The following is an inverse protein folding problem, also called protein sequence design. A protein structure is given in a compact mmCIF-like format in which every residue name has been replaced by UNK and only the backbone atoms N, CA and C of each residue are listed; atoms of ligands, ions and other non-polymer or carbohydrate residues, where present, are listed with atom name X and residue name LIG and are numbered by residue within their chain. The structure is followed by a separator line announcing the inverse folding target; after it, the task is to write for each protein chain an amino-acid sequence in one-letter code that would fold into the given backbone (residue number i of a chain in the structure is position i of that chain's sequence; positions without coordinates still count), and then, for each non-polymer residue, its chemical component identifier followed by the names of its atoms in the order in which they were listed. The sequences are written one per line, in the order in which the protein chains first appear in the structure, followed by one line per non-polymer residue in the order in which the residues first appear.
data_IF_202941228576
#
_entry.id   IF_202941228576
#
_cell.length_a   1.000
_cell.length_b   1.000
_cell.length_c   1.000
_cell.angle_alpha   90.00
_cell.angle_beta   90.00
_cell.angle_gamma   90.00
#
_symmetry.space_group_name_H-M   'P 1'
#
loop_
_entity.id
_entity.type
_entity.pdbx_description
1 polymer ?
#
# COMPACT_ATOMS: atom_id res chain seq x y z
N UNK A 1 15.91 -90.97 19.29
CA UNK A 1 16.64 -91.48 19.95
C UNK A 1 17.81 -90.17 19.41
N UNK A 2 17.56 -89.22 20.62
CA UNK A 2 18.59 -87.67 20.76
C UNK A 2 19.17 -87.14 19.42
N UNK A 3 18.16 -86.14 19.32
CA UNK A 3 17.55 -85.16 20.17
C UNK A 3 18.48 -84.62 20.67
N UNK A 4 18.77 -83.14 20.43
CA UNK A 4 19.74 -81.91 20.60
C UNK A 4 18.83 -81.01 20.23
N UNK A 5 19.87 -79.84 19.99
CA UNK A 5 19.74 -78.43 20.98
C UNK A 5 20.18 -77.08 20.39
N UNK A 6 19.59 -75.77 20.71
CA UNK A 6 20.54 -74.57 20.61
C UNK A 6 19.46 -74.04 19.55
N UNK A 7 18.67 -72.25 19.75
CA UNK A 7 18.46 -71.79 21.11
C UNK A 7 18.49 -69.97 20.81
N UNK A 8 17.49 -68.97 20.82
CA UNK A 8 17.39 -67.71 20.77
C UNK A 8 16.07 -67.22 21.26
N UNK A 9 15.74 -67.14 22.56
CA UNK A 9 14.85 -66.65 22.62
C UNK A 9 13.76 -65.47 22.44
N UNK A 10 12.31 -65.19 22.03
CA UNK A 10 11.89 -63.95 21.76
C UNK A 10 10.93 -63.80 22.96
N UNK A 11 10.90 -62.91 24.07
CA UNK A 11 9.68 -62.78 25.12
C UNK A 11 10.14 -61.38 25.41
N UNK A 12 9.58 -60.76 26.16
CA UNK A 12 7.92 -60.80 26.21
C UNK A 12 7.35 -59.22 26.64
N UNK A 13 5.58 -58.84 26.25
CA UNK A 13 5.33 -57.52 26.76
C UNK A 13 4.95 -57.39 27.77
N UNK A 14 4.99 -56.26 28.98
CA UNK A 14 4.52 -55.90 29.77
C UNK A 14 5.33 -54.23 30.09
N UNK A 15 3.58 -53.60 30.18
CA UNK A 15 3.60 -52.04 30.18
C UNK A 15 3.06 -51.42 31.66
N UNK A 16 3.43 -50.84 32.59
CA UNK A 16 2.86 -50.16 33.69
C UNK A 16 2.93 -48.51 33.37
N UNK A 17 1.65 -48.17 33.82
CA UNK A 17 1.19 -47.13 33.89
C UNK A 17 1.55 -46.18 35.05
N UNK A 18 1.81 -44.44 34.49
CA UNK A 18 2.17 -43.77 36.01
C UNK A 18 1.40 -42.79 35.74
N UNK A 19 -0.15 -42.98 35.83
CA UNK A 19 -1.05 -41.63 35.91
C UNK A 19 -1.12 -41.60 37.51
N UNK A 20 0.16 -40.61 38.25
CA UNK A 20 0.46 -40.37 39.72
C UNK A 20 1.56 -40.04 40.23
N UNK A 21 1.27 -38.46 39.47
CA UNK A 21 2.47 -37.31 39.93
C UNK A 21 1.21 -35.88 39.72
N UNK A 22 0.99 -35.58 40.50
CA UNK A 22 0.31 -34.32 40.58
C UNK A 22 0.97 -33.33 41.75
N UNK A 23 1.80 -32.19 41.23
CA UNK A 23 1.87 -30.89 41.73
C UNK A 23 2.60 -29.50 40.84
N UNK A 24 2.24 -28.40 40.94
CA UNK A 24 2.54 -27.05 40.62
C UNK A 24 3.61 -26.83 39.76
N UNK A 25 3.81 -26.14 38.87
CA UNK A 25 3.84 -25.22 38.55
C UNK A 25 3.57 -24.50 37.03
N UNK A 26 3.58 -22.81 37.16
CA UNK A 26 2.78 -22.20 36.26
C UNK A 26 4.27 -21.85 35.30
N UNK A 27 3.95 -22.12 33.95
CA UNK A 27 5.30 -21.78 33.72
C UNK A 27 4.87 -21.37 31.79
N UNK A 28 4.58 -20.52 31.12
CA UNK A 28 4.02 -19.70 29.82
C UNK A 28 5.06 -20.51 28.70
N UNK A 29 4.30 -21.15 27.46
CA UNK A 29 4.79 -21.66 26.65
C UNK A 29 3.82 -21.25 25.02
N UNK A 30 4.05 -21.21 23.83
CA UNK A 30 3.85 -20.57 22.71
C UNK A 30 2.73 -20.83 22.13
N UNK A 31 1.97 -20.18 21.30
CA UNK A 31 1.93 -19.84 20.05
C UNK A 31 0.66 -19.01 19.72
N UNK A 32 0.83 -18.06 18.78
CA UNK A 32 -0.03 -17.14 18.59
C UNK A 32 0.76 -16.28 17.39
N UNK A 33 0.73 -16.33 16.01
CA UNK A 33 1.39 -15.63 15.29
C UNK A 33 0.43 -15.13 14.50
N UNK A 34 0.31 -13.32 14.56
CA UNK A 34 -1.38 -12.84 13.82
C UNK A 34 -0.49 -12.96 12.09
N UNK A 35 -1.39 -12.34 11.03
CA UNK A 35 -0.99 -12.89 10.13
C UNK A 35 0.12 -11.53 9.13
N UNK A 36 0.80 -11.66 8.84
CA UNK A 36 1.99 -10.44 8.65
C UNK A 36 1.11 -10.35 6.81
N UNK A 37 0.55 -9.30 6.78
CA UNK A 37 0.13 -8.53 5.59
C UNK A 37 1.35 -7.24 5.44
N UNK A 38 2.06 -7.18 6.63
CA UNK A 38 3.09 -5.81 6.21
C UNK A 38 4.38 -6.37 5.54
N UNK A 39 4.50 -7.37 5.57
CA UNK A 39 5.69 -8.02 4.23
C UNK A 39 5.42 -7.86 2.74
N UNK A 40 4.02 -7.73 2.23
CA UNK A 40 4.48 -7.30 0.92
C UNK A 40 4.41 -5.61 0.09
N UNK A 41 4.36 -5.33 0.91
CA UNK A 41 4.77 -3.49 0.70
C UNK A 41 6.05 -3.10 0.78
N UNK A 42 6.49 -3.48 2.00
CA UNK A 42 8.49 -3.64 1.68
C UNK A 42 8.79 -4.54 1.16
N UNK A 43 8.14 -5.64 0.47
CA UNK A 43 9.51 -6.47 -0.65
C UNK A 43 9.27 -5.50 -1.79
N UNK A 44 7.75 -5.08 -2.03
CA UNK A 44 8.07 -4.45 -3.25
C UNK A 44 8.36 -3.31 -3.43
N UNK A 45 8.81 -2.58 -2.34
CA UNK A 45 9.29 -1.44 -2.43
C UNK A 45 11.31 -1.65 -2.34
N UNK A 46 11.15 -2.62 -1.27
CA UNK A 46 12.71 -2.79 -1.54
C UNK A 46 13.19 -3.78 -2.74
N UNK A 47 11.90 -4.17 -3.78
CA UNK A 47 12.17 -4.80 -5.11
C UNK A 47 12.74 -3.74 -5.84
N UNK A 48 11.62 -2.67 -6.00
CA UNK A 48 12.27 -1.49 -7.14
C UNK A 48 13.28 -0.43 -6.57
N UNK A 49 13.53 -0.20 -5.10
CA UNK A 49 14.59 0.70 -4.67
C UNK A 49 15.75 -0.93 -4.90
N UNK A 50 16.23 -1.83 -5.03
CA UNK A 50 17.19 -2.83 -5.58
C UNK A 50 17.02 -2.78 -6.62
N UNK A 51 15.94 -2.81 -8.10
CA UNK A 51 16.32 -2.47 -9.31
C UNK A 51 16.95 -1.35 -9.63
N UNK A 52 16.83 -0.50 -9.02
CA UNK A 52 16.95 1.37 -9.20
C UNK A 52 18.45 1.00 -8.75
N UNK A 53 18.76 0.06 -7.26
CA UNK A 53 20.55 0.14 -7.04
C UNK A 53 21.32 -0.99 -8.01
N UNK A 54 20.58 -1.67 -8.24
CA UNK A 54 21.32 -2.43 -9.60
C UNK A 54 21.48 -2.05 -10.75
N UNK A 55 20.83 -0.70 -11.38
CA UNK A 55 20.56 0.45 -12.31
C UNK A 55 22.35 1.01 -12.47
N UNK A 56 22.15 1.70 -10.79
CA UNK A 56 23.01 2.07 -10.23
C UNK A 56 24.43 1.83 -10.45
N UNK A 57 24.29 0.09 -9.73
CA UNK A 57 25.55 -0.53 -9.64
C UNK A 57 26.05 -1.29 -10.96
N UNK A 58 25.13 -1.28 -11.89
CA UNK A 58 25.41 -1.51 -13.28
C UNK A 58 26.46 -0.42 -14.15
N UNK A 59 25.97 0.80 -14.26
CA UNK A 59 26.56 1.73 -14.24
C UNK A 59 27.79 2.32 -13.77
N UNK A 60 27.69 1.83 -12.29
CA UNK A 60 29.28 2.08 -11.85
C UNK A 60 30.25 0.76 -12.36
N UNK A 61 29.81 -0.31 -12.08
CA UNK A 61 30.54 -1.53 -12.92
C UNK A 61 31.10 -0.91 -14.43
N UNK A 62 30.44 -0.32 -15.54
CA UNK A 62 30.46 -0.10 -16.59
C UNK A 62 31.63 1.29 -16.57
N UNK A 63 31.54 2.28 -15.56
CA UNK A 63 32.30 3.15 -15.34
C UNK A 63 34.06 2.21 -15.06
N UNK A 64 34.09 1.38 -14.09
CA UNK A 64 34.66 0.48 -13.36
C UNK A 64 35.40 -0.11 -14.85
N UNK A 65 34.86 -0.47 -15.66
CA UNK A 65 35.23 -1.33 -17.02
C UNK A 65 35.13 -0.98 -17.99
N UNK A 66 36.07 -1.15 -19.35
CA UNK A 66 36.67 -0.41 -20.30
C UNK A 66 35.21 -0.36 -21.16
N UNK A 67 34.06 -0.66 -20.43
CA UNK A 67 32.56 0.31 -21.01
C UNK A 67 32.25 1.70 -21.14
N UNK A 68 33.33 2.26 -20.15
CA UNK A 68 32.72 3.35 -19.58
C UNK A 68 32.54 4.50 -21.28
N UNK A 69 33.04 4.17 -22.59
CA UNK A 69 32.14 5.07 -23.72
C UNK A 69 30.69 4.69 -23.59
N UNK A 70 29.55 3.68 -23.27
CA UNK A 70 28.56 3.32 -23.27
C UNK A 70 27.85 3.82 -21.83
N UNK A 71 28.70 3.69 -21.18
CA UNK A 71 27.98 4.22 -19.67
C UNK A 71 27.74 5.56 -19.93
N UNK A 72 29.00 6.44 -20.51
CA UNK A 72 29.10 8.13 -20.71
C UNK A 72 27.78 8.36 -22.07
N UNK A 73 27.68 7.50 -22.78
CA UNK A 73 26.45 7.55 -23.63
C UNK A 73 25.11 7.36 -23.03
N UNK A 74 25.18 6.56 -22.38
CA UNK A 74 23.47 6.44 -20.96
C UNK A 74 23.31 7.88 -20.75
N UNK A 75 24.55 7.88 -20.03
CA UNK A 75 24.36 9.11 -18.91
C UNK A 75 24.44 10.61 -19.86
N UNK A 76 24.60 10.71 -20.69
CA UNK A 76 24.51 11.83 -21.78
C UNK A 76 22.94 11.38 -22.13
N UNK A 77 22.14 10.64 -22.80
CA UNK A 77 21.06 10.54 -22.81
C UNK A 77 19.79 11.01 -21.82
N UNK A 78 20.28 10.15 -20.92
CA UNK A 78 18.88 10.37 -19.37
C UNK A 78 19.82 12.23 -18.95
N UNK A 79 20.77 12.23 -19.24
CA UNK A 79 20.74 13.79 -18.50
C UNK A 79 19.69 14.71 -19.78
N UNK A 80 20.01 14.46 -21.01
CA UNK A 80 19.28 15.50 -21.93
C UNK A 80 17.94 14.75 -22.14
N UNK A 81 17.54 13.70 -21.90
CA UNK A 81 15.80 13.88 -21.26
C UNK A 81 15.19 14.04 -20.48
N UNK A 82 15.91 13.97 -19.03
CA UNK A 82 15.96 15.08 -18.22
C UNK A 82 15.25 16.61 -18.17
N UNK A 83 16.90 16.87 -19.09
CA UNK A 83 16.43 17.94 -18.97
C UNK A 83 15.19 18.97 -19.95
N UNK A 84 14.33 17.83 -21.20
CA UNK A 84 13.66 17.93 -22.29
C UNK A 84 12.46 18.07 -20.90
N UNK A 85 12.23 17.12 -19.95
CA UNK A 85 10.86 17.10 -19.50
C UNK A 85 10.76 17.58 -18.04
N UNK A 86 12.11 18.12 -17.81
CA UNK A 86 11.89 18.91 -16.45
C UNK A 86 10.97 20.27 -16.46
N UNK A 87 10.62 20.90 -17.51
CA UNK A 87 9.90 22.06 -17.11
C UNK A 87 8.00 21.28 -16.94
N UNK A 88 8.17 19.98 -17.40
CA UNK A 88 7.04 19.52 -16.73
C UNK A 88 6.74 18.63 -15.37
N UNK A 89 8.04 17.79 -15.34
CA UNK A 89 8.11 17.25 -14.45
C UNK A 89 9.03 17.59 -13.26
N UNK A 90 10.16 18.59 -13.29
CA UNK A 90 11.24 18.84 -12.16
C UNK A 90 12.35 18.42 -12.46
N UNK A 91 13.49 18.60 -12.18
CA UNK A 91 14.44 18.17 -11.80
C UNK A 91 14.43 16.54 -11.80
N UNK A 92 15.39 15.71 -12.44
CA UNK A 92 15.43 14.07 -12.16
C UNK A 92 13.91 13.64 -12.34
N UNK A 93 13.16 13.81 -13.45
CA UNK A 93 12.14 13.26 -13.88
C UNK A 93 12.06 11.72 -13.91
N UNK A 94 13.20 11.43 -15.03
CA UNK A 94 12.94 9.52 -15.11
C UNK A 94 13.38 9.03 -13.87
N UNK A 95 14.58 9.76 -12.82
CA UNK A 95 14.45 9.03 -11.29
C UNK A 95 13.08 9.02 -10.51
N UNK A 96 12.63 10.05 -10.62
CA UNK A 96 11.44 10.36 -9.83
C UNK A 96 10.12 9.63 -10.02
N UNK A 97 10.07 9.29 -11.27
CA UNK A 97 8.70 8.10 -12.14
C UNK A 97 9.28 6.58 -11.96
N UNK A 98 10.43 6.35 -12.18
CA UNK A 98 11.10 5.18 -11.81
C UNK A 98 10.71 4.68 -10.19
N UNK A 99 11.11 6.05 -9.24
CA UNK A 99 10.85 5.53 -7.74
C UNK A 99 9.04 5.36 -7.42
N UNK A 100 8.66 5.78 -8.27
CA UNK A 100 6.85 5.70 -7.85
C UNK A 100 6.49 4.57 -7.32
N UNK A 101 5.17 4.22 -6.39
CA UNK A 101 4.92 3.20 -6.38
C UNK A 101 3.49 2.88 -7.17
N UNK A 102 3.96 2.35 -8.41
CA UNK A 102 3.34 1.77 -9.57
C UNK A 102 2.22 0.45 -9.14
N UNK A 103 2.45 0.00 -7.88
CA UNK A 103 1.41 -0.98 -7.52
C UNK A 103 0.02 -0.71 -7.60
N UNK A 104 -0.88 -1.31 -7.62
CA UNK A 104 -2.23 -0.90 -7.48
C UNK A 104 -2.55 0.07 -5.97
N UNK A 105 -1.90 -0.04 -5.08
CA UNK A 105 -2.19 0.48 -4.04
C UNK A 105 -1.56 2.26 -3.71
N UNK A 106 -0.56 2.00 -4.38
CA UNK A 106 0.29 3.21 -4.51
C UNK A 106 -0.17 4.39 -5.61
N UNK A 107 -0.63 3.92 -6.75
CA UNK A 107 -1.54 4.21 -7.56
C UNK A 107 -2.86 4.57 -7.09
N UNK A 108 -4.09 4.23 -6.29
CA UNK A 108 -5.14 4.31 -5.88
C UNK A 108 -4.88 5.83 -4.61
N UNK A 109 -4.07 4.94 -3.71
CA UNK A 109 -3.27 6.24 -3.11
C UNK A 109 -3.15 7.49 -3.41
N UNK A 110 -2.05 7.60 -4.61
CA UNK A 110 -1.64 9.12 -5.35
C UNK A 110 -3.02 9.73 -5.42
N UNK A 111 -4.19 8.83 -6.05
CA UNK A 111 -4.99 9.34 -7.24
C UNK A 111 -6.39 9.51 -6.05
N UNK A 112 -6.62 9.11 -4.77
CA UNK A 112 -7.38 9.50 -3.76
C UNK A 112 -6.91 10.97 -2.84
N UNK A 113 -5.65 10.67 -3.05
CA UNK A 113 -4.52 12.27 -2.15
C UNK A 113 -5.65 13.17 -2.91
N UNK A 114 -4.63 13.22 -4.18
CA UNK A 114 -4.62 14.51 -5.30
C UNK A 114 -5.50 15.14 -5.49
N UNK A 115 -7.13 14.45 -5.80
CA UNK A 115 -8.61 14.59 -6.10
C UNK A 115 -9.04 15.11 -4.58
N UNK A 116 -8.90 14.24 -3.47
CA UNK A 116 -9.71 14.54 -1.89
C UNK A 116 -8.96 16.14 -1.35
N UNK A 117 -7.71 16.26 -1.81
CA UNK A 117 -6.82 17.37 -1.59
C UNK A 117 -7.59 18.96 -1.55
N UNK A 118 -8.28 18.56 -2.90
CA UNK A 118 -9.54 20.07 -3.58
C UNK A 118 -10.15 20.64 -2.56
N UNK A 119 -10.41 19.58 -1.79
CA UNK A 119 -12.01 19.20 -0.71
C UNK A 119 -12.03 21.29 0.12
N UNK A 120 -10.75 20.79 0.97
CA UNK A 120 -10.27 22.81 1.49
C UNK A 120 -10.49 23.85 0.68
N UNK A 121 -10.64 23.79 -0.43
CA UNK A 121 -10.80 24.86 -1.55
C UNK A 121 -12.12 24.86 -2.39
N UNK A 122 -12.65 23.48 -2.75
CA UNK A 122 -14.24 23.75 -2.72
C UNK A 122 -15.10 24.04 -1.98
N UNK A 123 -14.89 23.63 -0.42
CA UNK A 123 -15.48 24.80 0.69
C UNK A 123 -15.60 26.04 0.54
N UNK A 124 -14.58 26.39 0.35
CA UNK A 124 -14.34 27.63 0.07
C UNK A 124 -14.97 28.65 -0.71
N UNK A 125 -15.30 27.99 -1.88
CA UNK A 125 -16.12 28.71 -3.27
C UNK A 125 -17.60 28.19 -2.77
N UNK A 126 -18.04 27.38 -1.29
CA UNK A 126 -19.59 27.49 -1.15
C UNK A 126 -19.60 28.20 -0.17
N UNK A 127 -19.52 29.55 0.21
CA UNK A 127 -20.14 30.04 1.36
C UNK A 127 -21.61 30.01 2.12
N UNK A 128 -21.90 30.12 2.96
CA UNK A 128 -23.31 29.97 3.61
C UNK A 128 -24.22 28.49 3.21
N UNK A 129 -23.71 27.26 2.09
CA UNK A 129 -24.25 26.57 2.30
C UNK A 129 -24.00 25.06 3.14
N UNK A 130 -24.96 24.40 3.64
CA UNK A 130 -24.76 23.31 4.43
C UNK A 130 -23.84 22.50 4.00
N UNK A 131 -23.06 21.68 4.77
CA UNK A 131 -21.66 21.27 4.86
C UNK A 131 -21.83 20.19 4.63
N UNK A 132 -23.01 19.27 4.65
CA UNK A 132 -23.36 18.14 4.39
C UNK A 132 -23.71 18.08 2.65
N UNK A 133 -24.23 18.79 2.33
CA UNK A 133 -24.63 19.10 1.21
C UNK A 133 -23.03 19.54 0.25
N UNK A 134 -22.29 20.27 0.70
CA UNK A 134 -21.11 20.52 0.11
C UNK A 134 -20.07 19.66 -0.03
N UNK A 135 -20.24 18.80 1.34
CA UNK A 135 -19.03 17.56 0.84
C UNK A 135 -20.11 16.35 -0.15
N UNK A 136 -21.52 16.22 -0.25
CA UNK A 136 -22.36 15.39 -0.91
C UNK A 136 -22.07 15.94 -2.29
N UNK A 137 -21.79 17.14 -2.86
CA UNK A 137 -21.21 17.60 -4.40
C UNK A 137 -20.28 17.54 -4.38
N UNK A 138 -19.03 17.87 -3.62
CA UNK A 138 -17.54 17.49 -3.70
C UNK A 138 -17.47 15.88 -4.19
N UNK A 139 -18.42 15.32 -3.17
CA UNK A 139 -17.74 13.70 -3.52
C UNK A 139 -18.74 13.09 -5.10
N UNK A 140 -19.96 13.77 -5.32
CA UNK A 140 -20.14 13.61 -6.90
C UNK A 140 -19.39 13.70 -7.83
N UNK A 141 -19.16 15.02 -7.95
CA UNK A 141 -17.81 15.82 -8.66
C UNK A 141 -17.03 14.61 -9.06
N UNK A 142 -15.79 14.42 -7.95
CA UNK A 142 -14.58 13.88 -8.21
C UNK A 142 -14.78 12.31 -8.66
N UNK A 143 -16.10 11.68 -8.30
CA UNK A 143 -16.36 10.39 -8.57
C UNK A 143 -15.99 10.29 -9.86
N UNK A 144 -17.45 11.23 -10.53
CA UNK A 144 -17.99 11.11 -11.48
C UNK A 144 -16.88 11.83 -12.52
N UNK A 145 -15.52 12.38 -12.35
CA UNK A 145 -14.44 12.92 -13.09
C UNK A 145 -13.48 11.67 -13.11
N UNK A 146 -13.64 11.05 -12.03
CA UNK A 146 -12.46 9.69 -12.13
C UNK A 146 -13.22 8.69 -13.15
N UNK A 147 -14.41 8.55 -13.01
CA UNK A 147 -15.28 6.90 -13.29
C UNK A 147 -14.46 7.35 -15.31
N UNK A 148 -14.93 8.52 -15.40
CA UNK A 148 -14.57 9.01 -16.89
C UNK A 148 -13.06 8.94 -17.04
N UNK A 149 -12.69 9.31 -16.63
CA UNK A 149 -11.08 9.15 -16.85
C UNK A 149 -10.81 7.81 -16.79
N UNK A 150 -10.87 7.19 -15.66
CA UNK A 150 -10.70 5.61 -15.66
C UNK A 150 -10.90 5.07 -16.63
N UNK A 151 -12.46 4.77 -17.51
CA UNK A 151 -13.14 4.36 -18.59
C UNK A 151 -12.31 4.81 -20.07
N UNK A 152 -11.84 5.90 -19.55
CA UNK A 152 -11.29 7.08 -21.20
C UNK A 152 -9.44 6.05 -20.89
N UNK A 153 -9.15 6.02 -19.82
CA UNK A 153 -7.53 5.00 -19.60
C UNK A 153 -7.85 3.78 -19.90
N UNK A 154 -8.84 2.90 -20.01
CA UNK A 154 -8.88 1.38 -20.08
C UNK A 154 -9.25 1.47 -21.86
N UNK A 155 -10.00 2.20 -22.12
CA UNK A 155 -9.99 2.54 -24.02
C UNK A 155 -9.00 2.53 -24.79
N UNK A 156 -7.61 3.63 -23.95
CA UNK A 156 -6.12 3.45 -24.52
C UNK A 156 -5.37 2.67 -24.00
N UNK A 157 -5.39 2.04 -23.20
CA UNK A 157 -4.44 0.64 -22.71
C UNK A 157 -5.34 -0.55 -23.75
N UNK A 158 -6.42 -0.68 -23.97
CA UNK A 158 -7.23 -1.75 -24.77
C UNK A 158 -6.50 -1.30 -26.51
N UNK A 159 -6.71 -0.57 -26.84
CA UNK A 159 -6.91 0.37 -28.39
C UNK A 159 -5.15 -0.22 -28.39
N UNK A 160 -3.94 -0.09 -26.82
CA UNK A 160 -2.89 -0.66 -27.20
C UNK A 160 -2.84 -2.30 -27.29
N UNK A 161 -3.39 -2.97 -27.11
CA UNK A 161 -3.68 -4.04 -26.85
C UNK A 161 -2.59 -4.79 -25.31
N UNK A 162 -2.57 -3.96 -24.67
CA UNK A 162 -1.35 -4.44 -23.06
C UNK A 162 -2.52 -4.17 -22.06
N UNK A 163 -3.93 -4.47 -22.02
CA UNK A 163 -4.67 -4.86 -21.62
C UNK A 163 -5.35 -6.32 -20.99
N UNK A 164 -4.53 -7.18 -20.73
CA UNK A 164 -4.43 -8.37 -20.50
C UNK A 164 -3.67 -9.40 -19.53
N UNK A 165 -4.07 -10.10 -18.76
CA UNK A 165 -3.33 -10.42 -17.96
C UNK A 165 -3.42 -10.33 -16.38
N UNK A 166 -1.68 -9.85 -15.57
CA UNK A 166 -2.24 -9.36 -14.58
C UNK A 166 -1.87 -7.64 -14.61
N UNK A 167 -1.86 -6.79 -16.07
CA UNK A 167 -2.16 -5.26 -16.03
C UNK A 167 -3.84 -5.16 -16.06
N UNK A 168 -4.91 -6.03 -16.66
CA UNK A 168 -5.99 -5.84 -16.75
C UNK A 168 -6.39 -6.30 -14.91
N UNK A 169 -5.68 -7.25 -14.38
CA UNK A 169 -6.23 -7.60 -12.74
C UNK A 169 -5.79 -6.25 -11.58
N UNK A 170 -4.81 -5.77 -12.04
CA UNK A 170 -3.85 -5.05 -11.69
C UNK A 170 -4.77 -3.46 -11.41
N UNK A 171 -5.56 -3.25 -12.90
CA UNK A 171 -6.00 -1.90 -12.67
C UNK A 171 -7.67 -2.00 -12.28
N UNK A 172 -7.93 -3.46 -12.30
CA UNK A 172 -9.35 -3.37 -11.15
C UNK A 172 -9.34 -2.85 -10.02
N UNK A 173 -8.07 -4.14 -9.49
CA UNK A 173 -7.39 -3.45 -8.02
C UNK A 173 -7.61 -1.97 -8.16
N UNK A 174 -6.39 -1.12 -8.83
CA UNK A 174 -6.43 -0.12 -9.03
C UNK A 174 -8.24 0.79 -8.65
N UNK A 175 -8.93 -0.04 -9.34
CA UNK A 175 -10.65 1.05 -9.47
C UNK A 175 -11.21 0.82 -8.11
N UNK A 176 -11.05 -0.57 -7.82
CA UNK A 176 -11.57 -0.65 -6.65
C UNK A 176 -10.88 -0.24 -4.81
N UNK A 177 -9.67 0.17 -5.11
CA UNK A 177 -8.82 0.68 -4.19
C UNK A 177 -9.42 2.37 -4.06
N UNK A 178 -9.33 3.39 -5.10
CA UNK A 178 -9.80 4.47 -5.37
C UNK A 178 -10.89 4.50 -4.87
N UNK A 179 -11.77 3.82 -5.40
CA UNK A 179 -13.54 3.99 -4.96
C UNK A 179 -14.00 3.29 -3.65
N UNK A 180 -13.12 2.61 -2.67
CA UNK A 180 -12.85 2.53 -1.12
C UNK A 180 -12.40 3.77 -0.50
N UNK A 181 -10.78 4.19 -0.88
CA UNK A 181 -10.88 5.59 -0.34
C UNK A 181 -11.72 6.60 -0.60
N UNK A 182 -12.09 7.17 -1.50
CA UNK A 182 -13.77 7.66 -1.49
C UNK A 182 -14.32 7.89 -0.86
N UNK A 183 -15.36 6.31 -0.37
CA UNK A 183 -15.88 5.77 0.89
C UNK A 183 -15.50 6.16 2.26
N UNK A 184 -14.55 6.15 2.27
CA UNK A 184 -13.35 6.14 3.46
C UNK A 184 -13.06 7.82 4.03
N UNK A 185 -12.71 8.53 2.59
CA UNK A 185 -12.75 9.96 2.81
C UNK A 185 -14.22 10.69 3.39
N UNK A 186 -15.18 9.81 2.55
CA UNK A 186 -16.66 10.62 2.87
C UNK A 186 -16.92 10.70 4.09
N UNK A 187 -16.98 9.03 4.58
CA UNK A 187 -17.64 8.53 6.27
C UNK A 187 -16.70 9.36 7.26
N UNK A 188 -15.20 9.65 7.11
CA UNK A 188 -14.09 10.61 7.85
C UNK A 188 -15.26 12.10 7.98
N UNK A 189 -15.24 12.47 6.59
CA UNK A 189 -15.69 13.76 6.66
C UNK A 189 -16.55 14.04 7.20
N UNK A 190 -18.02 13.17 7.18
CA UNK A 190 -19.15 12.77 7.71
C UNK A 190 -19.25 12.91 9.25
N UNK A 191 -18.30 12.54 9.29
CA UNK A 191 -18.34 12.01 10.92
C UNK A 191 -17.62 13.35 11.96
N UNK A 192 -16.48 14.02 11.14
CA UNK A 192 -16.24 15.44 11.41
C UNK A 192 -17.19 16.42 11.62
N UNK A 193 -17.79 16.18 10.70
CA UNK A 193 -19.27 17.36 10.61
C UNK A 193 -19.96 17.25 11.77
N UNK A 194 -21.17 15.96 12.04
CA UNK A 194 -21.54 15.36 13.18
C UNK A 194 -20.76 15.62 14.27
N UNK A 195 -19.34 15.85 14.58
CA UNK A 195 -18.70 15.84 16.26
C UNK A 195 -18.75 17.25 16.05
N UNK A 196 -18.55 18.01 15.12
CA UNK A 196 -18.54 19.88 15.64
C UNK A 196 -20.02 20.39 16.04
N UNK A 197 -20.90 19.80 15.80
CA UNK A 197 -22.37 20.12 16.47
C UNK A 197 -22.38 19.92 17.65
N UNK A 198 -21.75 19.06 18.17
CA UNK A 198 -21.86 18.62 19.70
C UNK A 198 -21.02 19.76 20.70
N UNK A 199 -20.06 20.79 20.14
CA UNK A 199 -19.32 21.56 20.67
C UNK A 199 -19.69 23.27 20.54
N UNK A 200 -20.47 23.60 21.76
CA UNK A 200 -21.36 25.01 22.08
C UNK A 200 -20.49 25.00 23.26
N UNK A 201 -19.58 26.39 23.44
CA UNK A 201 -19.02 26.94 24.26
C UNK A 201 -19.69 27.60 24.94
N UNK A 202 -19.96 26.71 26.28
CA UNK A 202 -20.99 27.63 27.76
C UNK A 202 -20.44 28.61 28.13
N UNK A 203 -20.67 30.19 27.60
CA UNK A 203 -20.09 31.12 28.41
C UNK A 203 -20.61 30.79 29.70
N UNK A 204 -19.88 30.10 30.63
CA UNK A 204 -20.35 30.87 32.23
C UNK A 204 -20.16 32.02 32.42
N UNK A 205 -21.00 33.09 32.53
CA UNK A 205 -21.71 34.27 33.02
C UNK A 205 -21.76 33.62 34.63
N UNK A 206 -20.66 33.95 35.30
CA UNK A 206 -20.67 34.52 36.42
C UNK A 206 -20.95 35.84 36.78
N UNK A 207 -21.91 35.92 37.41
CA UNK A 207 -22.54 37.39 37.70
C UNK A 207 -22.28 36.93 39.02
N UNK A 208 -21.27 38.64 40.17
CA UNK A 208 -21.57 38.61 41.27
C UNK A 208 -22.69 39.19 42.03
N UNK A 209 -23.10 38.05 42.97
CA UNK A 209 -24.40 38.74 44.11
C UNK A 209 -23.40 39.57 44.91
N UNK A 210 -24.01 40.78 44.96
CA UNK A 210 -23.93 42.06 46.43
C UNK A 210 -24.72 41.29 47.66
#
# INVERSE_FOLDING_TARGET
MIEEDEDSATIDTRIPDPSAYAAVSSGTGPDAVPPSRSTASTRSDTKTQQDAAILQASLDVSLQSKNQPLALLLKSAINGINELLKPQFGDNAIQAAASQDNTPAGTAGRIVSLSTGFYDAFKQQHPGADANEVLTKFMATIRSGFEQGAAEAQAILKGMGVLNGDIASNIDKTLALVKQGYADFETAQRSSLSGTTGATPATSTTAPSS
#
